data_IF_814399020363
#
_entry.id   IF_814399020363
#
_cell.length_a   1.000
_cell.length_b   1.000
_cell.length_c   1.000
_cell.angle_alpha   90.00
_cell.angle_beta   90.00
_cell.angle_gamma   90.00
#
_symmetry.space_group_name_H-M   'P 1'
#
loop_
_entity.id
_entity.type
_entity.pdbx_description
1 polymer ?
#
# COMPACT_ATOMS: atom_id res chain seq x y z
N UNK A 1 -43.45 -47.15 5.65
CA UNK A 1 -41.90 -46.60 6.24
C UNK A 1 -41.52 -45.52 5.10
N UNK A 2 -41.95 -44.84 4.60
CA UNK A 2 -41.17 -43.90 3.42
C UNK A 2 -41.33 -42.52 3.25
N UNK A 3 -41.58 -41.81 4.62
CA UNK A 3 -42.05 -40.61 4.66
C UNK A 3 -40.73 -39.82 5.36
N UNK A 4 -39.82 -40.35 5.77
CA UNK A 4 -38.88 -40.03 7.09
C UNK A 4 -37.56 -40.22 5.36
N UNK A 5 -37.47 -40.90 4.67
CA UNK A 5 -36.83 -40.99 3.34
C UNK A 5 -36.08 -39.55 2.56
N UNK A 6 -37.77 -39.10 1.87
CA UNK A 6 -37.56 -37.81 0.99
C UNK A 6 -37.29 -36.30 2.00
N UNK A 7 -37.55 -36.62 3.52
CA UNK A 7 -37.05 -35.06 4.00
C UNK A 7 -35.72 -35.16 4.35
N UNK A 8 -34.68 -36.59 4.63
CA UNK A 8 -33.64 -36.86 4.85
C UNK A 8 -32.62 -35.97 3.55
N UNK A 9 -33.42 -36.41 2.35
CA UNK A 9 -32.92 -36.59 1.25
C UNK A 9 -32.80 -34.52 1.13
N UNK A 10 -33.69 -33.87 0.99
CA UNK A 10 -33.67 -32.09 1.25
C UNK A 10 -33.07 -31.43 2.16
N UNK A 11 -32.86 -32.10 3.33
CA UNK A 11 -31.94 -31.64 4.19
C UNK A 11 -30.52 -31.79 3.64
N UNK A 12 -30.24 -32.75 3.06
CA UNK A 12 -29.24 -33.26 2.34
C UNK A 12 -28.79 -32.43 0.98
N UNK A 13 -29.31 -32.15 0.39
CA UNK A 13 -29.65 -30.98 -0.83
C UNK A 13 -29.20 -29.79 -0.09
N UNK A 14 -29.50 -29.23 0.83
CA UNK A 14 -29.62 -27.84 1.52
C UNK A 14 -28.22 -27.50 1.86
N UNK A 15 -27.55 -28.52 2.88
CA UNK A 15 -26.16 -28.95 3.05
C UNK A 15 -25.23 -28.74 1.81
N UNK A 16 -25.56 -29.39 1.41
CA UNK A 16 -24.20 -29.35 0.00
C UNK A 16 -24.19 -27.62 -0.28
N UNK A 17 -25.59 -27.04 -0.34
CA UNK A 17 -25.97 -26.46 -0.93
C UNK A 17 -24.75 -24.74 -0.09
N UNK A 18 -25.15 -25.56 0.94
CA UNK A 18 -24.46 -24.30 1.86
C UNK A 18 -22.85 -24.61 2.31
N UNK A 19 -22.04 -25.64 2.02
CA UNK A 19 -21.11 -26.25 1.78
C UNK A 19 -20.26 -25.60 0.48
N UNK A 20 -20.93 -25.11 -0.43
CA UNK A 20 -20.18 -24.69 -1.75
C UNK A 20 -20.79 -23.51 -1.87
N UNK A 21 -21.30 -22.31 -0.76
CA UNK A 21 -21.21 -21.25 -0.17
C UNK A 21 -19.88 -20.82 0.70
N UNK A 22 -19.42 -22.08 1.29
CA UNK A 22 -18.22 -21.27 1.73
C UNK A 22 -16.77 -21.82 1.11
N UNK A 23 -16.55 -22.48 0.01
CA UNK A 23 -16.21 -22.50 -0.65
C UNK A 23 -15.68 -21.50 -1.98
N UNK A 24 -16.22 -20.38 -1.43
CA UNK A 24 -15.75 -18.89 -1.93
C UNK A 24 -14.83 -18.53 -1.12
N UNK A 25 -14.04 -19.51 -1.04
CA UNK A 25 -12.38 -19.28 -0.74
C UNK A 25 -11.86 -18.12 -1.40
N UNK A 26 -12.24 -16.48 -0.92
CA UNK A 26 -11.98 -15.41 -1.67
C UNK A 26 -11.07 -15.47 -2.91
N UNK A 27 -11.55 -15.37 -4.13
CA UNK A 27 -10.38 -15.28 -5.52
C UNK A 27 -9.68 -14.46 -4.45
N UNK A 28 -8.09 -14.77 -4.51
CA UNK A 28 -7.02 -14.20 -4.60
C UNK A 28 -7.04 -13.35 -6.01
N UNK A 29 -7.91 -11.84 -5.70
CA UNK A 29 -8.04 -10.83 -6.80
C UNK A 29 -6.69 -10.84 -7.07
N UNK A 30 -6.36 -11.42 -8.37
CA UNK A 30 -5.06 -11.21 -9.24
C UNK A 30 -4.80 -9.89 -9.33
N UNK A 31 -3.92 -9.41 -8.15
CA UNK A 31 -3.62 -7.80 -8.04
C UNK A 31 -3.32 -7.73 -9.50
N UNK A 32 -3.78 -6.64 -10.61
CA UNK A 32 -3.58 -6.26 -11.34
C UNK A 32 -2.35 -5.45 -11.20
N UNK A 33 -1.42 -6.21 -12.26
CA UNK A 33 0.09 -5.84 -11.90
C UNK A 33 0.81 -5.22 -13.08
N UNK A 34 0.67 -4.30 -13.41
CA UNK A 34 1.18 -3.25 -14.58
C UNK A 34 2.88 -3.33 -14.70
N UNK A 35 3.48 -3.73 -13.23
CA UNK A 35 4.99 -3.74 -13.16
C UNK A 35 5.24 -4.63 -14.62
N UNK A 36 4.49 -6.48 -14.87
CA UNK A 36 4.55 -7.04 -15.18
C UNK A 36 3.33 -7.84 -16.49
N UNK A 37 3.00 -6.41 -16.74
CA UNK A 37 2.21 -6.59 -18.15
C UNK A 37 2.49 -5.42 -19.14
N UNK A 38 3.12 -6.15 -20.12
CA UNK A 38 4.20 -5.27 -21.61
C UNK A 38 3.14 -5.44 -22.47
N UNK A 39 1.78 -5.29 -22.15
CA UNK A 39 0.80 -4.61 -22.96
C UNK A 39 0.73 -2.99 -23.01
N UNK A 40 -0.09 -2.41 -24.29
CA UNK A 40 0.06 -0.75 -24.41
C UNK A 40 -1.10 -0.95 -22.82
N UNK A 41 -1.90 -1.41 -22.35
CA UNK A 41 -2.79 -0.98 -20.99
C UNK A 41 -1.66 -0.97 -20.13
N UNK A 42 -1.20 -2.03 -19.50
CA UNK A 42 -0.34 -2.04 -18.78
C UNK A 42 0.58 -1.37 -18.61
N UNK A 43 1.06 -1.23 -19.96
CA UNK A 43 2.45 -0.05 -19.80
C UNK A 43 1.82 1.16 -19.52
N UNK A 44 0.53 1.47 -20.03
CA UNK A 44 0.09 2.74 -19.71
C UNK A 44 -0.08 3.11 -18.31
N UNK A 45 -1.00 2.19 -18.01
CA UNK A 45 -0.99 2.06 -16.44
C UNK A 45 -0.07 1.86 -15.48
N UNK A 46 1.12 1.31 -15.78
CA UNK A 46 2.15 1.37 -14.90
C UNK A 46 3.17 2.64 -15.40
N UNK A 47 2.53 3.50 -15.96
CA UNK A 47 3.61 5.07 -16.48
C UNK A 47 2.24 5.78 -15.14
N UNK A 48 0.98 5.56 -15.07
CA UNK A 48 0.02 6.26 -14.19
C UNK A 48 0.20 5.94 -12.59
N UNK A 49 0.72 4.99 -12.86
CA UNK A 49 1.29 4.12 -10.94
C UNK A 49 2.33 4.75 -10.74
N UNK A 50 3.35 4.73 -11.51
CA UNK A 50 4.43 5.35 -11.35
C UNK A 50 4.68 6.80 -10.83
N UNK A 51 3.62 7.95 -11.67
CA UNK A 51 3.33 9.12 -11.63
C UNK A 51 2.51 9.03 -10.04
N UNK A 52 1.22 8.79 -10.18
CA UNK A 52 0.75 8.29 -8.56
C UNK A 52 1.89 7.82 -7.72
N UNK A 53 2.22 7.47 -7.42
CA UNK A 53 3.15 6.92 -6.49
C UNK A 53 4.36 8.03 -6.20
N UNK A 54 4.83 8.70 -7.16
CA UNK A 54 5.82 9.20 -7.20
C UNK A 54 5.41 11.21 -6.62
N UNK A 55 3.66 11.39 -6.40
CA UNK A 55 3.55 12.26 -6.20
C UNK A 55 2.90 13.43 -7.38
N UNK A 56 2.75 12.83 -8.31
CA UNK A 56 2.46 13.31 -9.28
C UNK A 56 0.92 13.41 -10.08
N UNK A 57 -0.04 13.73 -10.25
CA UNK A 57 -1.65 13.93 -10.91
C UNK A 57 -1.13 14.29 -12.52
N UNK A 58 -1.25 13.17 -13.45
CA UNK A 58 -0.68 13.90 -14.54
C UNK A 58 -2.28 14.22 -15.43
N UNK A 59 -2.21 15.71 -15.91
CA UNK A 59 -3.36 15.51 -16.85
C UNK A 59 -3.81 14.52 -17.96
N UNK A 60 -2.54 14.93 -18.52
CA UNK A 60 -2.36 13.48 -19.86
C UNK A 60 -1.58 13.00 -19.93
N UNK A 61 -1.53 11.31 -20.25
CA UNK A 61 -0.62 10.56 -20.42
C UNK A 61 -1.01 10.11 -21.78
N UNK A 62 -0.54 10.75 -22.97
CA UNK A 62 -0.29 9.70 -24.41
C UNK A 62 1.12 8.97 -24.83
N UNK A 63 0.80 7.99 -25.90
CA UNK A 63 1.83 7.78 -26.26
C UNK A 63 2.60 8.35 -27.33
N UNK A 64 3.49 8.66 -27.17
CA UNK A 64 4.49 9.61 -28.11
C UNK A 64 4.92 8.49 -29.29
N UNK A 65 5.30 7.79 -28.91
CA UNK A 65 6.38 6.91 -29.74
C UNK A 65 6.16 5.83 -29.65
N UNK A 66 5.69 4.50 -30.27
CA UNK A 66 5.65 3.04 -30.47
C UNK A 66 7.28 2.77 -30.84
N UNK A 67 8.04 1.70 -30.14
CA UNK A 67 9.03 1.15 -30.99
C UNK A 67 9.40 -0.22 -30.38
N UNK A 68 10.32 -0.53 -31.22
CA UNK A 68 10.81 -2.10 -31.09
C UNK A 68 10.56 -2.68 -29.90
N UNK A 69 10.86 -4.21 -29.61
CA UNK A 69 10.64 -5.06 -28.48
C UNK A 69 10.03 -4.14 -27.41
N UNK A 70 8.45 -4.00 -27.31
CA UNK A 70 7.51 -3.67 -26.36
C UNK A 70 8.21 -2.27 -25.40
N UNK A 71 9.11 -1.75 -26.45
CA UNK A 71 9.19 0.00 -25.47
C UNK A 71 8.53 0.99 -26.57
N UNK A 72 7.84 1.74 -25.31
CA UNK A 72 6.99 3.02 -25.61
C UNK A 72 7.99 4.18 -24.77
N UNK A 73 7.61 5.78 -25.39
CA UNK A 73 8.03 6.67 -25.05
C UNK A 73 6.78 7.64 -24.85
N UNK A 74 6.07 7.82 -23.94
CA UNK A 74 4.69 8.33 -23.39
C UNK A 74 5.54 9.62 -22.95
N UNK A 75 4.40 10.62 -23.80
CA UNK A 75 4.34 11.78 -23.35
C UNK A 75 3.45 11.90 -22.12
N UNK A 76 3.63 12.40 -21.10
CA UNK A 76 2.81 12.84 -19.81
C UNK A 76 2.88 14.56 -19.67
N UNK A 77 1.99 15.01 -19.71
CA UNK A 77 1.75 16.46 -19.38
C UNK A 77 0.97 16.57 -17.88
N UNK A 78 1.40 17.35 -16.91
CA UNK A 78 1.18 17.63 -15.18
C UNK A 78 0.40 18.86 -15.57
N UNK A 79 0.74 19.90 -16.47
CA UNK A 79 -0.47 20.49 -16.44
C UNK A 79 -0.10 21.32 -18.08
N UNK A 80 -0.47 22.63 -17.97
CA UNK A 80 -0.61 23.78 -19.26
C UNK A 80 1.24 23.63 -19.72
N UNK A 81 2.14 23.91 -18.79
CA UNK A 81 3.51 24.51 -19.31
C UNK A 81 4.76 23.42 -18.53
N UNK A 82 4.06 22.01 -17.48
CA UNK A 82 5.03 21.13 -17.03
C UNK A 82 4.87 19.93 -17.88
N UNK A 83 5.98 19.54 -18.10
CA UNK A 83 5.37 17.95 -18.84
C UNK A 83 6.86 17.42 -19.08
N UNK A 84 6.39 16.38 -19.23
CA UNK A 84 8.08 15.02 -20.20
C UNK A 84 7.49 13.85 -20.87
N UNK A 85 8.85 13.60 -20.75
CA UNK A 85 8.71 11.67 -21.70
C UNK A 85 9.08 10.89 -20.37
N UNK A 86 8.81 9.92 -20.61
CA UNK A 86 8.76 8.79 -19.93
C UNK A 86 9.26 7.83 -20.77
N UNK A 87 9.73 7.11 -20.81
CA UNK A 87 11.08 5.85 -21.56
C UNK A 87 10.44 4.73 -20.82
N UNK A 88 9.36 4.19 -21.25
CA UNK A 88 8.96 2.59 -20.47
C UNK A 88 9.98 1.03 -21.82
N UNK A 89 10.38 0.25 -21.50
CA UNK A 89 10.94 -0.58 -21.61
C UNK A 89 10.66 -2.28 -20.73
N UNK A 90 10.22 -3.18 -22.06
CA UNK A 90 10.16 -4.30 -20.92
C UNK A 90 11.52 -5.38 -20.98
N UNK A 91 11.81 -5.91 -19.87
CA UNK A 91 12.99 -6.47 -19.67
C UNK A 91 12.16 -8.01 -19.61
N UNK A 92 13.16 -8.69 -20.70
CA UNK A 92 12.47 -10.30 -21.45
C UNK A 92 13.01 -11.09 -20.01
N UNK A 93 13.91 -11.02 -19.22
CA UNK A 93 14.79 -11.60 -18.35
C UNK A 93 13.79 -11.47 -16.95
N UNK A 94 13.63 -10.37 -17.03
CA UNK A 94 13.27 -10.25 -15.33
C UNK A 94 11.25 -9.98 -15.73
N UNK A 95 10.73 -10.01 -16.94
CA UNK A 95 9.47 -10.05 -17.25
C UNK A 95 8.95 -8.89 -16.74
N UNK A 96 9.46 -7.32 -16.61
CA UNK A 96 9.00 -6.39 -15.74
C UNK A 96 9.83 -4.81 -16.93
N UNK A 97 8.50 -4.41 -16.82
CA UNK A 97 8.07 -3.00 -17.26
C UNK A 97 9.80 -2.06 -16.48
N UNK A 98 10.65 -1.00 -17.50
CA UNK A 98 11.11 -0.34 -16.64
C UNK A 98 11.38 0.97 -17.23
N UNK A 99 11.71 1.74 -16.55
CA UNK A 99 11.83 3.51 -16.89
C UNK A 99 13.44 2.93 -17.64
N UNK A 100 13.45 3.64 -18.21
CA UNK A 100 14.76 3.57 -19.16
C UNK A 100 15.00 4.89 -19.40
N UNK A 101 15.83 5.97 -18.84
CA UNK A 101 15.77 6.90 -19.61
C UNK A 101 17.63 7.99 -18.70
N UNK A 102 17.63 8.69 -19.59
CA UNK A 102 19.20 9.71 -19.41
C UNK A 102 18.19 10.87 -19.66
N UNK A 103 17.46 11.19 -20.46
CA UNK A 103 16.66 12.57 -20.50
C UNK A 103 15.26 12.69 -19.86
N UNK A 104 14.80 13.13 -18.67
CA UNK A 104 13.70 13.39 -17.69
C UNK A 104 14.43 15.15 -16.58
N UNK A 105 13.92 16.07 -16.66
CA UNK A 105 14.11 16.75 -15.58
C UNK A 105 14.47 16.28 -14.33
N UNK A 106 15.37 16.25 -14.04
CA UNK A 106 16.14 15.59 -12.82
C UNK A 106 15.69 15.85 -11.88
N UNK A 107 14.75 16.42 -11.31
CA UNK A 107 13.67 16.55 -10.32
C UNK A 107 12.74 15.26 -10.62
N UNK A 108 11.81 15.17 -11.73
CA UNK A 108 10.90 14.04 -11.79
C UNK A 108 11.99 12.69 -12.41
N UNK A 109 12.98 12.42 -12.28
CA UNK A 109 13.97 11.13 -12.74
C UNK A 109 13.89 10.63 -11.44
N UNK A 110 14.44 11.04 -10.22
CA UNK A 110 14.59 11.01 -8.75
C UNK A 110 13.60 10.10 -8.49
N UNK A 111 12.54 10.78 -8.73
CA UNK A 111 10.77 10.56 -8.33
C UNK A 111 10.28 9.53 -8.89
N UNK A 112 10.83 9.02 -9.94
CA UNK A 112 10.12 7.94 -10.95
C UNK A 112 11.45 6.83 -10.40
N UNK A 113 12.74 6.67 -10.07
CA UNK A 113 13.24 5.67 -9.73
C UNK A 113 12.69 5.09 -8.82
N UNK A 114 12.77 5.78 -7.83
CA UNK A 114 12.32 5.63 -6.59
C UNK A 114 11.02 4.87 -6.33
N UNK A 115 9.90 5.81 -7.00
CA UNK A 115 8.50 5.02 -7.79
C UNK A 115 8.88 3.55 -7.72
N UNK A 116 9.74 3.53 -8.52
CA UNK A 116 9.73 2.29 -9.78
C UNK A 116 10.34 0.98 -8.52
N UNK A 117 11.15 1.12 -7.81
CA UNK A 117 11.51 0.52 -6.50
C UNK A 117 10.66 0.34 -5.88
N UNK A 118 9.53 1.13 -4.87
CA UNK A 118 8.40 1.26 -4.67
C UNK A 118 7.27 -0.03 -5.21
N UNK A 119 7.19 0.01 -6.55
CA UNK A 119 6.23 -0.64 -6.79
C UNK A 119 6.59 -1.79 -7.31
N UNK A 120 8.10 -1.89 -7.01
CA UNK A 120 9.03 -3.72 -7.49
C UNK A 120 8.67 -4.29 -5.92
N UNK A 121 8.99 -3.49 -4.82
CA UNK A 121 8.49 -4.63 -3.55
C UNK A 121 7.29 -4.68 -3.40
N UNK A 122 6.01 -3.60 -3.77
CA UNK A 122 4.59 -4.44 -3.76
C UNK A 122 4.50 -5.40 -4.43
N UNK A 123 4.88 -5.34 -5.61
CA UNK A 123 4.89 -6.62 -7.02
C UNK A 123 5.42 -7.99 -5.88
N UNK A 124 6.60 -7.78 -5.32
CA UNK A 124 6.97 -8.81 -4.75
C UNK A 124 6.55 -9.15 -3.55
N UNK A 125 5.77 -8.47 -2.76
CA UNK A 125 5.13 -8.60 -1.35
C UNK A 125 3.67 -8.50 -1.37
N UNK A 126 2.72 -9.25 -0.96
CA UNK A 126 1.48 -9.10 -0.73
C UNK A 126 0.73 -8.19 -0.11
N UNK A 127 1.84 -7.59 0.68
CA UNK A 127 1.48 -6.99 2.14
C UNK A 127 2.49 -6.28 2.83
N UNK A 128 2.23 -5.18 3.01
CA UNK A 128 3.46 -4.52 3.83
C UNK A 128 3.01 -4.74 5.65
N UNK A 129 4.26 -5.25 6.80
CA UNK A 129 3.69 -5.29 7.68
C UNK A 129 4.67 -3.80 8.49
N UNK A 130 4.21 -4.00 9.83
CA UNK A 130 5.30 -2.94 10.87
C UNK A 130 6.39 -2.66 10.61
N UNK A 131 7.00 -4.42 10.45
CA UNK A 131 8.46 -4.40 10.56
C UNK A 131 9.18 -3.78 9.23
N UNK A 132 8.48 -3.49 8.51
CA UNK A 132 9.20 -3.25 7.57
C UNK A 132 9.70 -1.65 7.40
N UNK A 133 10.64 -1.12 6.52
CA UNK A 133 11.43 -0.15 6.49
C UNK A 133 10.88 0.31 5.16
N UNK A 134 9.65 1.56 5.00
CA UNK A 134 8.90 2.26 4.28
C UNK A 134 10.15 2.92 3.13
N UNK A 135 9.50 2.86 1.77
CA UNK A 135 10.37 3.67 1.08
C UNK A 135 10.53 5.19 1.41
N UNK A 136 11.99 5.76 1.53
CA UNK A 136 12.35 6.76 1.75
C UNK A 136 12.72 7.54 0.46
N UNK A 137 12.79 8.89 0.53
CA UNK A 137 13.25 9.58 -0.76
C UNK A 137 14.49 9.71 -0.60
N UNK A 138 15.18 10.41 -1.79
CA UNK A 138 17.05 9.96 -1.49
C UNK A 138 17.27 11.50 -1.08
N UNK A 139 16.89 12.21 -0.93
CA UNK A 139 17.33 13.76 -0.34
C UNK A 139 17.29 13.08 1.23
N UNK A 140 16.30 12.33 2.10
CA UNK A 140 16.30 11.92 3.21
C UNK A 140 17.64 10.98 4.27
N UNK A 141 18.03 10.86 5.22
CA UNK A 141 18.71 10.27 5.63
C UNK A 141 18.38 9.04 5.53
N UNK A 142 18.71 7.93 5.25
CA UNK A 142 18.39 6.82 4.89
C UNK A 142 18.31 5.76 6.01
N UNK A 143 17.07 5.61 6.49
CA UNK A 143 17.14 4.36 8.14
C UNK A 143 17.30 3.36 7.75
N UNK A 144 18.12 2.71 8.16
CA UNK A 144 18.27 1.41 8.57
C UNK A 144 17.61 0.35 9.51
N UNK A 145 17.30 -0.86 8.87
CA UNK A 145 16.76 -1.82 10.04
C UNK A 145 16.89 -1.48 11.71
N UNK A 146 18.25 -1.60 11.82
CA UNK A 146 19.17 -1.08 12.98
C UNK A 146 18.68 -0.09 13.98
N UNK A 147 18.54 1.21 12.93
CA UNK A 147 18.04 2.53 13.64
C UNK A 147 16.90 2.23 13.49
N UNK A 148 15.38 1.90 12.80
CA UNK A 148 13.99 1.62 12.96
C UNK A 148 13.75 0.94 14.40
N UNK A 149 14.65 -0.04 14.10
CA UNK A 149 14.62 -1.11 15.50
C UNK A 149 14.68 0.38 17.21
N UNK A 150 15.90 0.97 17.08
CA UNK A 150 16.10 1.56 17.90
C UNK A 150 15.48 2.75 17.80
N UNK A 151 14.41 3.56 17.52
CA UNK A 151 13.05 4.36 17.43
C UNK A 151 11.65 3.76 17.78
N UNK A 152 11.66 2.81 17.74
CA UNK A 152 10.93 1.84 18.08
C UNK A 152 11.07 1.24 19.87
N UNK A 153 12.17 0.95 20.03
CA UNK A 153 12.48 0.95 21.35
C UNK A 153 12.51 1.96 22.53
N UNK A 154 12.97 3.51 21.62
CA UNK A 154 12.68 4.57 22.03
C UNK A 154 11.03 5.24 22.11
N UNK A 155 10.61 4.78 20.95
CA UNK A 155 8.97 5.37 21.64
C UNK A 155 8.21 4.33 22.39
N UNK A 156 8.66 3.02 22.38
CA UNK A 156 8.16 2.43 23.75
C UNK A 156 8.08 2.69 24.90
N UNK A 157 9.77 3.09 25.16
CA UNK A 157 10.54 3.59 26.36
C UNK A 157 9.45 5.16 26.67
N UNK A 158 9.52 5.98 26.03
CA UNK A 158 8.28 7.55 25.77
C UNK A 158 7.31 6.72 26.45
N UNK A 159 6.15 6.34 25.61
CA UNK A 159 4.91 6.13 25.94
C UNK A 159 5.03 5.28 27.32
N UNK A 160 5.85 4.51 27.77
CA UNK A 160 6.20 3.64 29.06
C UNK A 160 6.37 4.99 30.42
N UNK A 161 6.90 5.68 30.29
CA UNK A 161 7.28 7.12 30.83
C UNK A 161 6.32 7.61 31.48
N UNK A 162 5.44 8.03 29.87
CA UNK A 162 4.92 9.09 29.76
C UNK A 162 2.99 8.79 30.81
N UNK A 163 3.04 7.00 30.85
CA UNK A 163 2.11 6.17 31.38
C UNK A 163 2.60 6.40 32.90
N UNK A 164 3.55 5.96 33.34
CA UNK A 164 4.05 6.02 34.75
C UNK A 164 4.25 7.51 35.19
N UNK A 165 4.34 8.68 34.63
CA UNK A 165 4.29 10.02 34.66
C UNK A 165 2.93 10.41 35.35
N UNK A 166 1.79 9.97 34.22
CA UNK A 166 0.12 10.25 34.54
C UNK A 166 -0.03 9.50 35.70
N UNK A 167 0.27 8.19 35.87
CA UNK A 167 -0.02 7.38 37.01
C UNK A 167 0.60 8.06 38.19
N UNK A 168 1.72 8.83 38.14
CA UNK A 168 2.30 9.33 39.39
C UNK A 168 1.52 10.63 39.73
N UNK A 169 1.06 11.14 38.57
CA UNK A 169 -0.21 12.35 38.90
C UNK A 169 -1.16 12.06 39.03
N UNK A 170 -1.74 11.08 38.82
CA UNK A 170 -3.17 10.75 39.50
C UNK A 170 -3.11 10.13 40.73
N UNK A 171 -1.51 9.52 41.45
CA UNK A 171 -1.43 9.05 42.88
C UNK A 171 -1.28 10.42 43.51
N UNK A 172 -0.81 11.32 42.79
CA UNK A 172 -0.43 13.09 44.00
C UNK A 172 -1.86 13.90 44.04
N UNK A 173 -2.35 13.39 43.07
CA UNK A 173 -3.89 14.46 43.27
C UNK A 173 -4.12 13.95 44.59
N UNK A 174 -5.09 15.36 45.61
CA UNK A 174 -5.57 15.23 47.04
C UNK A 174 -6.87 14.68 46.44
N UNK A 175 -7.20 13.50 47.79
CA UNK A 175 -8.18 13.11 47.62
C UNK A 175 -9.96 14.19 47.61
N UNK A 176 -9.68 15.25 47.90
CA UNK A 176 -11.00 15.49 47.64
C UNK A 176 -11.37 15.91 45.63
N UNK A 177 -10.20 16.34 45.05
CA UNK A 177 -10.31 16.13 43.36
C UNK A 177 -11.16 15.09 43.64
N UNK A 178 -10.30 13.96 43.49
CA UNK A 178 -10.80 12.21 43.16
C UNK A 178 -11.97 12.18 43.86
N UNK A 179 -12.72 13.00 44.36
CA UNK A 179 -14.53 12.33 44.93
C UNK A 179 -15.22 13.50 43.92
N UNK A 180 -14.53 14.23 43.67
CA UNK A 180 -15.59 15.43 42.62
C UNK A 180 -15.43 14.95 41.39
N UNK A 181 -14.91 14.47 40.70
CA UNK A 181 -14.86 13.92 39.65
C UNK A 181 -15.39 12.75 39.52
N UNK A 182 -15.14 11.34 40.33
CA UNK A 182 -16.37 10.53 40.62
C UNK A 182 -17.52 10.59 40.66
N UNK A 183 -17.82 11.77 41.25
CA UNK A 183 -19.81 12.75 41.81
C UNK A 183 -19.76 13.09 39.72
N UNK A 184 -19.01 14.11 39.36
CA UNK A 184 -19.24 14.14 38.24
C UNK A 184 -19.59 12.89 36.99
N UNK A 185 -18.89 12.15 37.27
CA UNK A 185 -19.15 10.89 36.08
C UNK A 185 -19.90 10.21 36.58
N UNK A 186 -20.78 9.88 37.39
CA UNK A 186 -22.19 9.20 37.92
C UNK A 186 -23.25 10.71 37.95
N UNK A 187 -23.39 11.56 37.44
CA UNK A 187 -23.99 12.23 37.00
C UNK A 187 -24.87 12.41 35.69
N UNK A 188 -23.42 12.07 34.89
CA UNK A 188 -23.84 11.74 33.69
C UNK A 188 -23.69 10.28 33.06
N UNK A 189 -23.98 9.22 33.47
CA UNK A 189 -24.58 8.23 33.38
C UNK A 189 -26.03 8.31 34.35
#
# INVERSE_FOLDING_TARGET
MTFYSQKFLFFFIISIQILKSQNDNGQISSYFNPLNDPTVEGQTTFVEELMNIAGYNPEKIEIYQTLPNRAKVFRVKLDSINGGFVFIRWDSKRKENYVANKMIDPGVYFNLKAAKEIMRKQTDKAYFTVEDVLPQAPDQEQINIGELNQFREEFELKEEEKRLEEEEAQKSRPKKEKSKEKNKKKLFN
#
